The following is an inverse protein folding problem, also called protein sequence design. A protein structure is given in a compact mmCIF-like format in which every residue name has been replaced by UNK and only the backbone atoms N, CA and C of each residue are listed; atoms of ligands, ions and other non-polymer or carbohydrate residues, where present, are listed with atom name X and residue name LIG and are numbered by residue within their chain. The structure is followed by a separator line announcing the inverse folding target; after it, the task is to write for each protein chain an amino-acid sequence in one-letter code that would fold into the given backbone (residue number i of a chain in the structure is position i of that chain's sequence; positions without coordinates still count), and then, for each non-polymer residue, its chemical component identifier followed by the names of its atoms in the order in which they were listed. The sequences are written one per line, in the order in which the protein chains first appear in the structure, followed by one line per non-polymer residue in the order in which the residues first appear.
data_IF_195466836488
#
_entry.id   IF_195466836488
#
_cell.length_a   1.000
_cell.length_b   1.000
_cell.length_c   1.000
_cell.angle_alpha   90.00
_cell.angle_beta   90.00
_cell.angle_gamma   90.00
#
_symmetry.space_group_name_H-M   'P 1'
#
loop_
_entity.id
_entity.type
_entity.pdbx_description
1 polymer ?
#
# COMPACT_ATOMS: atom_id res chain seq x y z
N UNK A 1 -5.10 -8.34 -11.23
CA UNK A 1 -6.41 -7.77 -10.19
C UNK A 1 -6.07 -6.52 -9.64
N UNK A 2 -6.70 -5.69 -9.47
CA UNK A 2 -6.63 -3.92 -9.01
C UNK A 2 -7.78 -3.78 -7.87
N UNK A 3 -6.53 -3.02 -6.83
CA UNK A 3 -7.74 -2.78 -5.69
C UNK A 3 -7.26 -1.20 -5.80
N UNK A 4 -8.67 -0.85 -6.11
CA UNK A 4 -8.94 0.61 -6.70
C UNK A 4 -9.64 1.90 -5.16
N UNK A 5 -8.61 2.78 -4.84
CA UNK A 5 -8.65 3.46 -3.91
C UNK A 5 -9.58 5.18 -4.43
N UNK A 6 -10.65 5.01 -3.68
CA UNK A 6 -10.55 6.78 -3.64
C UNK A 6 -9.93 7.76 -3.05
N UNK A 7 -10.03 8.89 -3.43
CA UNK A 7 -8.73 9.95 -3.59
C UNK A 7 -8.76 10.13 -1.70
N UNK A 8 -8.71 9.64 -0.75
CA UNK A 8 -8.60 9.60 0.44
C UNK A 8 -7.53 8.81 1.08
N UNK A 9 -6.55 9.73 2.57
CA UNK A 9 -5.82 9.37 2.92
C UNK A 9 -5.19 9.14 4.46
N UNK A 10 -6.25 8.89 5.65
CA UNK A 10 -6.31 9.31 6.89
C UNK A 10 -6.35 10.62 7.55
N UNK A 11 -7.54 11.47 6.20
CA UNK A 11 -7.61 12.82 6.50
C UNK A 11 -8.77 12.77 7.88
N UNK A 12 -8.10 13.65 8.70
CA UNK A 12 -9.14 14.01 9.53
C UNK A 12 -10.60 14.78 9.62
N UNK A 13 -10.70 14.94 8.22
CA UNK A 13 -11.38 16.11 8.04
C UNK A 13 -12.30 15.77 6.64
N UNK A 14 -13.51 15.98 6.30
CA UNK A 14 -13.92 16.01 4.90
C UNK A 14 -13.81 16.71 3.70
N UNK A 15 -13.49 16.15 2.82
CA UNK A 15 -13.48 17.38 1.69
C UNK A 15 -14.08 18.58 1.74
N UNK A 16 -13.12 19.61 1.20
CA UNK A 16 -14.06 20.95 1.46
C UNK A 16 -15.75 20.94 0.71
N UNK A 17 -15.18 20.31 -0.62
CA UNK A 17 -16.68 20.11 -1.20
C UNK A 17 -17.55 18.50 -1.25
N UNK A 18 -17.68 18.33 -0.47
CA UNK A 18 -18.40 17.10 -0.35
C UNK A 18 -19.15 16.37 -1.48
N UNK A 19 -19.73 17.39 -1.89
CA UNK A 19 -20.75 16.95 -3.06
C UNK A 19 -19.97 16.61 -4.20
N UNK A 20 -19.03 17.75 -4.61
CA UNK A 20 -18.20 17.56 -6.16
C UNK A 20 -17.50 16.43 -5.51
N UNK A 21 -16.94 16.06 -4.55
CA UNK A 21 -16.34 14.67 -3.89
C UNK A 21 -16.77 13.59 -4.65
N UNK A 22 -18.16 13.51 -4.19
CA UNK A 22 -19.10 12.43 -4.06
C UNK A 22 -19.53 12.14 -5.65
N UNK A 23 -20.04 13.41 -6.31
CA UNK A 23 -19.94 13.01 -7.97
C UNK A 23 -18.65 12.89 -8.61
N UNK A 24 -17.46 13.13 -8.90
CA UNK A 24 -16.57 12.26 -9.19
C UNK A 24 -16.43 10.96 -8.54
N UNK A 25 -16.73 10.25 -7.09
CA UNK A 25 -16.72 9.06 -7.00
C UNK A 25 -18.01 8.49 -7.80
N UNK A 26 -18.66 8.92 -8.00
CA UNK A 26 -19.74 8.32 -8.83
C UNK A 26 -19.23 8.00 -10.21
N UNK A 27 -18.90 9.26 -11.03
CA UNK A 27 -18.27 8.88 -12.31
C UNK A 27 -17.26 8.55 -12.34
N UNK A 28 -16.34 7.93 -11.34
CA UNK A 28 -14.95 6.98 -11.44
C UNK A 28 -15.85 5.25 -11.57
N UNK A 29 -16.51 5.51 -10.91
CA UNK A 29 -17.11 4.35 -10.37
C UNK A 29 -17.45 3.68 -12.17
N UNK A 30 -18.67 4.80 -12.47
CA UNK A 30 -19.60 4.45 -13.46
C UNK A 30 -18.68 4.26 -14.72
N UNK A 31 -17.41 5.00 -15.08
CA UNK A 31 -16.01 4.81 -15.87
C UNK A 31 -15.45 3.36 -16.44
N UNK A 32 -15.00 2.83 -14.64
CA UNK A 32 -14.56 1.72 -14.39
C UNK A 32 -14.86 0.72 -14.13
N UNK A 33 -16.08 0.96 -13.96
CA UNK A 33 -17.24 -0.34 -13.20
C UNK A 33 -17.16 -1.88 -14.73
N UNK A 34 -16.68 -1.46 -15.55
CA UNK A 34 -16.92 -2.54 -17.21
C UNK A 34 -15.39 -3.05 -17.36
N UNK A 35 -14.26 -2.91 -16.22
CA UNK A 35 -12.80 -3.39 -16.20
C UNK A 35 -12.83 -4.46 -15.24
N UNK A 36 -13.06 -5.63 -15.54
CA UNK A 36 -13.16 -7.03 -14.71
C UNK A 36 -11.77 -7.67 -13.95
N UNK A 37 -10.92 -6.83 -14.14
CA UNK A 37 -9.63 -6.76 -13.28
C UNK A 37 -9.36 -5.56 -11.77
N UNK A 38 -10.82 -5.00 -11.91
CA UNK A 38 -11.36 -4.05 -9.99
C UNK A 38 -11.64 -5.41 -9.30
N UNK A 39 -11.25 -5.36 -8.44
CA UNK A 39 -11.62 -6.49 -7.50
C UNK A 39 -12.32 -5.85 -6.68
N UNK A 40 -11.51 -4.50 -6.10
CA UNK A 40 -12.05 -3.87 -4.47
C UNK A 40 -12.10 -2.38 -4.86
N UNK A 41 -13.59 -1.92 -4.50
CA UNK A 41 -13.31 -0.38 -4.12
C UNK A 41 -12.93 0.01 -2.76
N UNK A 42 -12.10 0.89 -2.67
CA UNK A 42 -11.41 0.93 -0.83
C UNK A 42 -11.73 2.35 -0.81
N UNK A 43 -12.55 2.88 0.32
CA UNK A 43 -12.88 4.16 0.89
C UNK A 43 -11.67 4.77 1.18
N UNK A 44 -10.70 4.42 1.82
CA UNK A 44 -9.60 5.59 2.29
C UNK A 44 -8.33 4.79 2.37
N UNK A 45 -7.41 5.06 2.48
CA UNK A 45 -6.00 4.32 2.76
C UNK A 45 -5.53 4.65 4.24
N UNK A 46 -5.52 3.70 4.93
CA UNK A 46 -5.01 3.61 6.37
C UNK A 46 -6.15 4.53 7.40
N UNK A 47 -7.36 4.51 6.86
CA UNK A 47 -8.51 5.30 7.33
C UNK A 47 -9.83 5.09 7.07
N UNK A 48 -10.67 5.25 7.54
CA UNK A 48 -12.05 4.97 7.51
C UNK A 48 -12.67 6.44 6.87
N UNK A 49 -13.39 6.63 5.59
CA UNK A 49 -13.87 7.96 5.62
C UNK A 49 -14.67 8.13 6.41
N UNK A 50 -14.75 9.75 6.76
CA UNK A 50 -15.63 10.38 8.01
C UNK A 50 -17.15 10.18 7.78
N UNK A 51 -18.14 10.21 8.36
CA UNK A 51 -19.57 10.49 8.34
C UNK A 51 -20.04 11.71 7.36
N UNK A 52 -20.63 11.90 6.58
CA UNK A 52 -21.74 10.48 5.74
C UNK A 52 -20.79 10.25 4.54
N UNK A 53 -19.55 10.31 4.72
CA UNK A 53 -19.10 10.12 2.89
C UNK A 53 -18.69 8.52 2.88
N UNK A 54 -18.40 8.12 4.22
CA UNK A 54 -18.02 6.23 3.71
C UNK A 54 -19.14 5.73 3.90
N UNK A 55 -20.55 6.38 4.26
CA UNK A 55 -22.32 6.08 3.78
C UNK A 55 -22.48 5.84 2.21
N UNK A 56 -22.05 7.07 1.66
CA UNK A 56 -22.02 7.51 0.38
C UNK A 56 -21.31 6.61 -0.75
N UNK A 57 -20.05 6.58 -0.26
CA UNK A 57 -19.05 5.47 -1.09
C UNK A 57 -19.38 4.12 -1.22
N UNK A 58 -19.81 3.71 -0.18
CA UNK A 58 -20.62 2.42 0.10
C UNK A 58 -21.80 2.08 -1.02
N UNK A 59 -22.93 3.16 -1.14
CA UNK A 59 -24.04 3.24 -1.27
C UNK A 59 -23.69 3.30 -2.88
N UNK A 60 -22.78 4.10 -3.22
CA UNK A 60 -22.50 4.78 -4.84
C UNK A 60 -21.88 3.71 -5.27
N UNK A 61 -20.69 2.37 -4.96
CA UNK A 61 -20.92 1.46 -5.56
C UNK A 61 -21.30 0.48 -5.40
N UNK A 62 -22.29 0.03 -4.48
CA UNK A 62 -23.68 -0.84 -4.57
C UNK A 62 -24.65 -0.38 -5.57
N UNK A 63 -24.93 0.90 -5.73
CA UNK A 63 -25.78 1.28 -7.08
C UNK A 63 -24.88 1.38 -8.12
N UNK A 64 -23.93 2.12 -8.30
CA UNK A 64 -23.44 1.95 -9.94
C UNK A 64 -22.45 1.02 -10.34
N UNK A 65 -21.82 0.28 -9.29
CA UNK A 65 -20.99 -1.30 -10.21
C UNK A 65 -21.92 -2.31 -9.54
N UNK A 66 -23.09 -2.54 -9.61
CA UNK A 66 -24.15 -3.89 -9.37
C UNK A 66 -24.22 -4.38 -8.02
N UNK A 67 -23.09 -3.98 -7.52
CA UNK A 67 -22.97 -4.50 -6.14
C UNK A 67 -22.25 -6.23 -6.20
N UNK A 68 -21.24 -6.05 -7.03
CA UNK A 68 -20.73 -7.56 -7.74
C UNK A 68 -19.67 -7.26 -6.64
N UNK A 69 -19.15 -5.79 -6.64
CA UNK A 69 -17.64 -5.90 -5.74
C UNK A 69 -17.72 -5.31 -4.24
N UNK A 70 -16.49 -5.98 -4.15
CA UNK A 70 -16.74 -5.50 -2.55
C UNK A 70 -15.87 -4.04 -2.18
N UNK A 71 -16.47 -3.33 -0.88
CA UNK A 71 -16.48 -1.95 -0.67
C UNK A 71 -15.86 -2.31 0.87
N UNK A 72 -14.20 -2.17 0.51
CA UNK A 72 -13.51 -1.74 1.55
C UNK A 72 -13.40 -0.28 2.50
N UNK A 73 -13.89 -0.14 3.46
CA UNK A 73 -13.68 1.45 3.78
C UNK A 73 -12.14 1.85 4.41
N UNK A 74 -11.18 0.94 4.69
CA UNK A 74 -10.41 0.84 5.13
C UNK A 74 -9.31 0.35 4.66
N UNK A 75 -7.98 0.57 4.00
CA UNK A 75 -6.98 -0.44 3.23
C UNK A 75 -5.99 -1.38 4.18
N UNK A 76 -6.48 -1.12 5.30
CA UNK A 76 -5.28 -2.34 6.60
C UNK A 76 -6.39 -3.29 7.28
N UNK A 77 -7.61 -3.05 7.40
CA UNK A 77 -8.64 -3.92 8.52
C UNK A 77 -9.73 -4.13 7.86
N UNK A 78 -10.41 -4.64 8.69
CA UNK A 78 -12.06 -5.03 7.95
C UNK A 78 -12.19 -6.94 7.04
N UNK A 79 -11.52 -7.64 7.61
CA UNK A 79 -11.38 -8.57 6.78
C UNK A 79 -10.40 -9.23 6.51
N UNK A 80 -9.21 -8.50 5.89
CA UNK A 80 -8.45 -8.68 5.32
C UNK A 80 -7.04 -8.61 6.18
N UNK A 81 -6.12 -9.50 5.91
CA UNK A 81 -4.83 -9.42 6.92
C UNK A 81 -3.89 -8.58 6.97
N UNK A 82 -4.36 -7.31 6.81
CA UNK A 82 -3.58 -6.22 7.69
C UNK A 82 -2.85 -5.49 6.54
N UNK A 83 -2.30 -4.48 6.83
CA UNK A 83 -0.97 -3.86 6.52
C UNK A 83 0.53 -4.21 7.15
N UNK A 84 1.05 -4.37 6.38
CA UNK A 84 2.85 -4.74 6.76
C UNK A 84 2.99 -5.58 6.43
N UNK A 85 4.31 -6.38 7.11
CA UNK A 85 5.59 -5.30 7.12
C UNK A 85 5.92 -4.40 7.03
N UNK A 86 6.52 -3.32 7.41
CA UNK A 86 7.34 -2.13 7.19
C UNK A 86 8.86 -2.11 7.38
N UNK A 87 9.24 -3.56 7.27
CA UNK A 87 10.72 -3.53 7.72
C UNK A 87 11.40 -4.66 6.61
N UNK A 88 12.75 -4.80 6.22
CA UNK A 88 13.03 -5.59 5.69
C UNK A 88 13.58 -6.58 7.27
N UNK A 89 12.62 -8.02 6.54
CA UNK A 89 12.91 -9.00 7.69
C UNK A 89 13.34 -10.47 7.18
N UNK A 90 13.83 -11.48 7.25
CA UNK A 90 14.49 -12.36 6.49
C UNK A 90 13.10 -13.12 6.03
N UNK A 91 13.05 -13.48 5.15
CA UNK A 91 11.97 -14.01 4.15
C UNK A 91 10.54 -14.80 4.79
N UNK A 92 11.35 -16.03 5.65
CA UNK A 92 10.46 -16.33 5.83
C UNK A 92 9.77 -15.91 7.40
N UNK A 93 9.92 -15.19 7.68
CA UNK A 93 8.95 -14.40 8.11
C UNK A 93 7.47 -13.62 7.87
N UNK A 94 7.75 -13.78 6.75
CA UNK A 94 6.41 -13.44 5.93
C UNK A 94 5.83 -14.66 5.82
N UNK A 95 5.64 -15.60 6.12
CA UNK A 95 5.18 -16.94 6.21
C UNK A 95 4.80 -17.40 7.44
N UNK A 96 5.58 -17.16 8.21
CA UNK A 96 5.24 -17.23 9.71
C UNK A 96 5.04 -16.72 10.70
N UNK A 97 5.50 -16.24 12.16
CA UNK A 97 4.85 -15.22 12.63
C UNK A 97 5.47 -14.04 13.04
N UNK A 98 5.47 -13.49 11.86
CA UNK A 98 5.69 -11.94 11.90
C UNK A 98 4.87 -11.09 12.95
N UNK A 99 5.54 -10.40 13.93
CA UNK A 99 4.50 -9.79 14.97
C UNK A 99 3.97 -8.28 14.53
N UNK A 100 4.52 -7.84 13.26
CA UNK A 100 3.91 -6.04 13.06
C UNK A 100 3.41 -6.43 11.92
N UNK A 101 1.82 -5.92 11.97
CA UNK A 101 1.31 -5.67 11.18
C UNK A 101 0.09 -4.32 11.89
N UNK A 102 -0.79 -3.53 11.04
CA UNK A 102 -2.04 -3.18 11.93
C UNK A 102 -2.89 -3.96 11.87
N UNK A 103 -3.87 -3.84 13.07
CA UNK A 103 -5.03 -4.85 12.80
C UNK A 103 -5.21 -6.02 13.75
N UNK A 104 -6.30 -6.77 13.27
CA UNK A 104 -6.45 -7.91 14.20
C UNK A 104 -5.73 -8.92 14.19
N UNK A 105 -4.79 -9.00 13.22
CA UNK A 105 -4.27 -10.11 12.94
C UNK A 105 -2.59 -10.00 12.17
N UNK A 106 -1.84 -9.90 13.80
CA UNK A 106 -0.65 -8.90 13.40
C UNK A 106 0.22 -10.36 13.49
N UNK A 107 -0.20 -11.21 12.75
CA UNK A 107 0.56 -12.44 12.79
C UNK A 107 0.59 -12.33 11.13
N UNK A 108 1.81 -12.98 10.92
CA UNK A 108 1.79 -14.15 9.29
C UNK A 108 1.28 -13.08 8.17
N UNK A 109 1.85 -13.72 7.04
CA UNK A 109 1.68 -13.27 5.79
C UNK A 109 0.45 -14.17 5.27
N UNK A 110 -0.72 -14.41 5.85
CA UNK A 110 -1.71 -15.40 5.27
C UNK A 110 -2.65 -14.22 4.87
N UNK A 111 -3.72 -14.50 4.04
CA UNK A 111 -4.92 -14.24 3.52
C UNK A 111 -4.44 -13.11 2.23
N UNK A 112 -5.27 -12.22 2.37
CA UNK A 112 -4.56 -10.90 1.40
C UNK A 112 -4.39 -9.66 2.31
N UNK A 113 -3.04 -9.21 2.07
CA UNK A 113 -2.08 -8.38 2.61
C UNK A 113 -2.50 -7.03 2.07
N UNK A 114 -2.68 -6.01 2.32
CA UNK A 114 -3.50 -4.91 1.24
C UNK A 114 -1.84 -4.02 1.33
N UNK A 115 -0.89 -3.99 2.13
CA UNK A 115 0.17 -2.95 2.05
C UNK A 115 1.12 -4.22 2.88
N UNK A 116 2.12 -3.89 1.91
CA UNK A 116 4.05 -4.57 2.10
C UNK A 116 4.83 -3.11 1.78
N UNK A 117 5.71 -2.90 3.22
CA UNK A 117 6.43 -2.09 2.57
C UNK A 117 7.68 -2.06 3.28
N UNK A 118 9.09 -2.36 2.19
CA UNK A 118 10.73 -2.31 2.71
C UNK A 118 11.18 -1.60 1.50
N UNK A 119 12.35 -1.39 2.32
CA UNK A 119 13.63 -0.70 1.48
C UNK A 119 13.49 -1.92 0.24
N UNK A 120 13.63 -1.40 -0.90
CA UNK A 120 13.59 -2.12 -2.53
C UNK A 120 15.15 -2.25 -2.87
N UNK A 121 15.20 -2.22 -3.99
CA UNK A 121 16.67 -2.21 -4.64
C UNK A 121 15.78 -2.24 -6.26
N UNK A 122 16.09 -1.61 -6.97
CA UNK A 122 15.79 -1.33 -8.41
C UNK A 122 16.24 -2.92 -8.80
N UNK A 123 15.97 -3.32 -9.73
CA UNK A 123 16.71 -4.38 -10.47
C UNK A 123 17.72 -3.48 -11.21
N UNK A 124 18.67 -4.58 -11.93
CA UNK A 124 20.11 -4.52 -12.06
C UNK A 124 20.43 -3.43 -13.07
N UNK A 125 19.82 -3.98 -14.19
CA UNK A 125 19.61 -3.08 -15.31
C UNK A 125 19.49 -1.34 -15.36
N UNK A 126 18.46 -1.21 -14.13
CA UNK A 126 18.21 0.03 -13.79
C UNK A 126 19.32 0.89 -13.12
N UNK A 127 19.80 0.10 -12.05
CA UNK A 127 20.47 0.16 -11.06
C UNK A 127 21.95 1.00 -12.23
N UNK A 128 22.47 0.06 -12.79
CA UNK A 128 23.79 0.63 -13.33
C UNK A 128 23.36 1.93 -14.24
N UNK A 129 22.25 1.92 -14.82
CA UNK A 129 22.33 3.79 -15.54
C UNK A 129 22.47 4.70 -14.44
N UNK A 130 22.31 4.52 -13.39
CA UNK A 130 22.75 5.75 -12.19
C UNK A 130 23.76 5.36 -11.44
N UNK A 131 24.46 4.36 -11.40
CA UNK A 131 25.31 4.22 -10.35
C UNK A 131 26.67 3.67 -10.83
N UNK A 132 27.62 5.08 -10.73
CA UNK A 132 28.81 4.48 -11.51
C UNK A 132 29.26 3.33 -11.13
N UNK A 133 29.98 2.45 -11.78
CA UNK A 133 31.13 1.13 -12.22
C UNK A 133 31.87 1.25 -10.34
N UNK A 134 32.78 1.94 -9.82
CA UNK A 134 32.95 1.91 -9.03
C UNK A 134 32.35 1.86 -7.34
N UNK A 135 31.36 2.10 -7.51
CA UNK A 135 30.04 2.45 -6.30
C UNK A 135 29.24 1.54 -6.57
N UNK A 136 29.34 0.36 -7.42
CA UNK A 136 27.89 -0.56 -7.35
C UNK A 136 28.01 -1.28 -6.55
N UNK A 137 29.30 -2.19 -5.82
CA UNK A 137 29.25 -3.45 -4.96
C UNK A 137 30.72 -3.23 -4.38
N UNK A 138 30.85 -2.98 -2.97
CA UNK A 138 30.24 -2.82 -2.03
C UNK A 138 29.98 -1.48 -2.51
N UNK A 139 28.61 -0.81 -2.05
CA UNK A 139 28.26 0.20 -2.10
C UNK A 139 28.85 1.00 -0.70
N UNK A 140 29.27 2.36 -1.15
CA UNK A 140 30.03 3.21 0.05
C UNK A 140 28.66 3.73 1.25
N UNK A 141 28.67 3.88 2.08
CA UNK A 141 27.93 5.19 3.12
C UNK A 141 27.39 5.79 2.58
N UNK A 142 28.24 6.92 2.01
CA UNK A 142 27.56 8.26 0.95
C UNK A 142 26.91 7.55 0.04
N UNK A 143 26.85 6.59 -0.69
CA UNK A 143 26.38 6.02 -1.86
C UNK A 143 24.91 6.06 -1.16
N UNK A 144 24.74 5.60 -0.49
CA UNK A 144 23.30 4.73 0.00
C UNK A 144 22.38 6.28 0.92
N UNK A 145 23.58 7.42 1.12
CA UNK A 145 22.69 8.54 1.56
C UNK A 145 22.48 9.20 0.62
N UNK A 146 23.46 9.52 0.05
CA UNK A 146 23.29 10.16 -1.54
C UNK A 146 21.45 9.94 -2.44
N UNK A 147 21.33 8.08 -2.26
CA UNK A 147 20.32 7.41 -3.55
C UNK A 147 19.13 7.02 -2.07
N UNK A 148 18.85 7.68 -0.59
CA UNK A 148 18.12 7.24 0.21
C UNK A 148 17.78 5.94 -0.05
N UNK A 149 18.33 5.02 -0.22
CA UNK A 149 18.52 3.61 0.22
C UNK A 149 17.83 3.19 1.77
N UNK A 150 17.06 2.75 1.78
CA UNK A 150 16.60 2.28 2.87
C UNK A 150 16.31 3.46 3.94
N UNK A 151 15.88 5.04 3.09
CA UNK A 151 15.38 5.26 4.12
C UNK A 151 13.42 6.13 3.44
N UNK A 152 13.21 4.73 4.14
CA UNK A 152 11.63 4.83 4.12
C UNK A 152 11.30 5.17 5.60
N UNK A 153 10.53 6.07 5.57
CA UNK A 153 10.40 6.70 7.35
C UNK A 153 10.06 5.46 8.28
N UNK A 154 9.67 4.08 7.90
CA UNK A 154 9.94 2.93 8.91
C UNK A 154 11.23 2.20 8.67
N UNK A 155 12.32 2.48 7.76
CA UNK A 155 13.38 1.62 7.96
C UNK A 155 14.66 2.44 7.39
N UNK A 156 15.34 3.35 8.26
CA UNK A 156 16.50 3.98 7.80
C UNK A 156 17.82 3.15 8.04
N UNK A 157 17.89 2.01 8.21
CA UNK A 157 19.14 1.77 8.33
C UNK A 157 19.44 0.85 7.27
N UNK A 158 20.67 0.75 6.95
CA UNK A 158 21.09 0.41 5.37
C UNK A 158 21.96 -1.13 5.96
N UNK A 159 22.27 -1.15 7.27
CA UNK A 159 22.91 -2.86 7.42
C UNK A 159 21.57 -3.66 7.57
N UNK A 160 20.53 -3.59 7.78
CA UNK A 160 19.13 -3.91 7.36
C UNK A 160 18.50 -4.20 5.94
N UNK A 161 19.47 -3.33 5.23
CA UNK A 161 18.80 -3.32 3.86
C UNK A 161 19.87 -4.17 3.19
N UNK A 162 21.39 -4.12 3.22
CA UNK A 162 22.34 -5.14 3.02
C UNK A 162 22.26 -6.52 3.37
N UNK A 163 21.39 -7.10 4.65
CA UNK A 163 21.09 -7.98 5.23
C UNK A 163 20.02 -8.52 3.98
N UNK A 164 19.10 -7.85 3.18
CA UNK A 164 17.69 -8.63 2.50
C UNK A 164 18.30 -8.38 1.11
N UNK A 165 19.65 -8.30 0.75
CA UNK A 165 20.36 -8.44 -0.89
C UNK A 165 21.05 -9.59 -0.43
N UNK A 166 21.68 -9.53 0.69
CA UNK A 166 22.67 -11.08 0.65
C UNK A 166 21.77 -12.57 0.78
N UNK A 167 20.55 -11.72 1.11
CA UNK A 167 19.66 -13.16 0.38
C UNK A 167 18.90 -13.61 -0.61
N UNK A 168 19.33 -12.67 -1.19
CA UNK A 168 18.70 -12.80 -2.57
C UNK A 168 19.46 -12.87 -3.32
#
# INVERSE_FOLDING_TARGET
MVWDDFWLNSHPNLPDDLFAFNRNAVEKIKRLRNHPSIAVWCGDNEGVPLAPLNEWLREDVRTFDGGDRWYQPISREYGFSGSGPWTNAHPIWYFTAYPSGFGEHKLDGWGFRTEIGTAVFTNYESYRKFMPDPDRWPMSQEMLDKHFFGRSSFNSRPDRYFATVEYN
#
